data_IF_076448275116
#
_entry.id   IF_076448275116
#
_cell.length_a   1.000
_cell.length_b   1.000
_cell.length_c   1.000
_cell.angle_alpha   90.00
_cell.angle_beta   90.00
_cell.angle_gamma   90.00
#
_symmetry.space_group_name_H-M   'P 1'
#
loop_
_entity.id
_entity.type
_entity.pdbx_description
1 polymer ?
#
# COMPACT_ATOMS: atom_id res chain seq x y z
N UNK A 1 69.27 -14.84 3.77
CA UNK A 1 68.01 -15.85 3.56
C UNK A 1 66.94 -15.77 4.18
N UNK A 2 66.06 -15.28 4.30
CA UNK A 2 64.64 -15.27 4.41
C UNK A 2 64.12 -16.51 4.57
N UNK A 3 62.86 -16.57 5.33
CA UNK A 3 61.59 -15.75 5.89
C UNK A 3 61.11 -16.23 6.43
N UNK A 4 61.01 -15.39 8.30
CA UNK A 4 59.92 -16.36 8.71
C UNK A 4 58.66 -14.73 8.99
N UNK A 5 57.27 -15.59 8.74
CA UNK A 5 56.26 -14.71 8.41
C UNK A 5 54.72 -15.33 7.62
N UNK A 6 53.91 -15.54 9.32
CA UNK A 6 53.01 -16.18 9.31
C UNK A 6 51.41 -16.06 8.00
N UNK A 7 51.16 -16.92 7.41
CA UNK A 7 50.07 -16.70 6.81
C UNK A 7 48.69 -16.44 7.94
N UNK A 8 48.31 -15.10 7.78
CA UNK A 8 47.27 -14.93 8.54
C UNK A 8 46.03 -15.05 7.38
N UNK A 9 45.23 -16.05 7.67
CA UNK A 9 43.96 -16.36 7.12
C UNK A 9 43.12 -14.88 7.40
N UNK A 10 42.65 -14.51 7.03
CA UNK A 10 41.73 -13.24 6.67
C UNK A 10 40.26 -13.95 6.27
N UNK A 11 39.55 -14.17 7.56
CA UNK A 11 38.07 -14.69 7.06
C UNK A 11 37.39 -13.42 6.34
N UNK A 12 36.90 -12.83 5.61
CA UNK A 12 35.89 -12.54 5.40
C UNK A 12 34.38 -12.48 5.71
N UNK A 13 34.50 -12.20 6.80
CA UNK A 13 32.62 -11.91 7.18
C UNK A 13 31.82 -10.62 6.21
N UNK A 14 31.28 -11.82 5.41
CA UNK A 14 30.19 -11.26 3.93
C UNK A 14 29.33 -10.68 5.07
N UNK A 15 29.27 -8.90 5.58
CA UNK A 15 28.36 -8.57 6.13
C UNK A 15 27.18 -8.63 5.06
N UNK A 16 26.06 -9.49 5.13
CA UNK A 16 24.97 -9.18 4.16
C UNK A 16 23.99 -7.60 4.44
N UNK A 17 24.65 -6.93 3.36
CA UNK A 17 23.67 -5.52 3.67
C UNK A 17 22.44 -5.94 3.58
N UNK A 18 21.88 -5.21 4.47
CA UNK A 18 20.17 -5.30 4.47
C UNK A 18 20.20 -5.19 3.46
N UNK A 19 19.06 -5.86 2.65
CA UNK A 19 18.38 -5.23 0.73
C UNK A 19 17.93 -4.12 1.17
N UNK A 20 17.99 -3.27 0.65
CA UNK A 20 17.18 -1.75 0.69
C UNK A 20 15.20 -2.18 0.61
N UNK A 21 14.86 -1.63 1.34
CA UNK A 21 13.25 -2.05 1.55
C UNK A 21 12.79 -1.70 0.39
N UNK A 22 11.95 -2.74 -0.39
CA UNK A 22 11.60 -2.67 -2.13
C UNK A 22 10.80 -1.34 -2.10
N UNK A 23 11.17 -0.03 -2.62
CA UNK A 23 10.31 1.09 -2.56
C UNK A 23 9.21 1.12 -3.32
N UNK A 24 8.19 0.55 -2.58
CA UNK A 24 6.65 0.81 -2.94
C UNK A 24 6.29 1.44 -3.83
N UNK A 25 5.78 1.05 -4.97
CA UNK A 25 5.44 1.84 -6.44
C UNK A 25 4.00 1.39 -6.46
N UNK A 26 2.99 2.08 -6.98
CA UNK A 26 1.61 1.88 -7.25
C UNK A 26 1.75 0.76 -8.38
N UNK A 27 0.81 -0.10 -8.09
CA UNK A 27 0.95 -1.40 -9.04
C UNK A 27 -0.10 -1.03 -10.43
N UNK A 28 0.43 -1.42 -11.38
CA UNK A 28 -0.68 -1.22 -12.51
C UNK A 28 -2.14 -1.85 -12.61
N UNK A 29 -3.21 -1.14 -12.64
CA UNK A 29 -4.63 -2.08 -12.49
C UNK A 29 -4.26 -3.14 -13.28
N UNK A 30 -4.46 -4.71 -12.66
CA UNK A 30 -4.79 -5.54 -13.68
C UNK A 30 -6.45 -5.73 -14.31
N UNK A 31 -6.34 -6.43 -15.80
CA UNK A 31 -7.72 -6.95 -15.97
C UNK A 31 -8.54 -7.26 -14.92
N UNK A 32 -8.16 -8.20 -14.05
CA UNK A 32 -9.21 -9.02 -13.21
C UNK A 32 -9.23 -8.12 -12.12
N UNK A 33 -8.27 -7.23 -11.93
CA UNK A 33 -8.99 -6.07 -10.73
C UNK A 33 -10.00 -4.98 -11.02
N UNK A 34 -9.61 -4.50 -12.57
CA UNK A 34 -10.56 -3.47 -13.59
C UNK A 34 -12.26 -4.37 -13.67
N UNK A 35 -12.39 -5.44 -14.37
CA UNK A 35 -13.22 -6.23 -14.34
C UNK A 35 -14.18 -6.20 -12.78
N UNK A 36 -13.41 -6.55 -11.77
CA UNK A 36 -13.83 -6.79 -9.99
C UNK A 36 -14.45 -5.38 -9.65
N UNK A 37 -14.03 -4.51 -9.90
CA UNK A 37 -14.54 -3.12 -9.53
C UNK A 37 -15.56 -2.91 -10.47
N UNK A 38 -15.48 -2.88 -11.77
CA UNK A 38 -16.65 -2.80 -12.51
C UNK A 38 -17.96 -3.48 -12.20
N UNK A 39 -17.55 -4.47 -11.81
CA UNK A 39 -19.20 -5.64 -11.38
C UNK A 39 -19.67 -5.10 -10.09
N UNK A 40 -18.57 -4.55 -9.20
CA UNK A 40 -18.97 -4.14 -7.83
C UNK A 40 -19.73 -2.76 -7.73
N UNK A 41 -19.10 -1.93 -8.92
CA UNK A 41 -19.93 -0.72 -8.81
C UNK A 41 -21.23 -1.00 -9.59
N UNK A 42 -21.18 -2.11 -10.57
CA UNK A 42 -22.72 -2.10 -11.07
C UNK A 42 -23.43 -2.79 -10.10
N UNK A 43 -23.21 -3.50 -9.10
CA UNK A 43 -23.92 -4.31 -8.18
C UNK A 43 -24.53 -3.03 -7.25
N UNK A 44 -23.91 -1.97 -7.09
CA UNK A 44 -23.43 -0.73 -5.90
C UNK A 44 -23.11 -0.91 -4.62
N UNK A 45 -22.52 -1.75 -4.54
CA UNK A 45 -21.36 -2.56 -3.33
C UNK A 45 -20.53 -1.58 -3.17
N UNK A 46 -19.86 -1.14 -4.71
CA UNK A 46 -18.90 -0.37 -4.31
C UNK A 46 -19.41 1.30 -4.95
N UNK A 47 -19.57 2.45 -4.52
CA UNK A 47 -19.89 3.82 -5.05
C UNK A 47 -18.83 3.99 -6.59
N UNK A 48 -19.77 4.71 -7.36
CA UNK A 48 -19.63 4.65 -8.75
C UNK A 48 -18.58 6.14 -8.60
N UNK A 49 -17.51 6.33 -9.03
CA UNK A 49 -16.51 7.48 -8.58
C UNK A 49 -14.93 6.84 -9.05
N UNK A 50 -13.96 7.70 -9.96
CA UNK A 50 -12.60 7.81 -10.29
C UNK A 50 -11.78 6.96 -9.14
N UNK A 51 -11.87 5.79 -8.75
CA UNK A 51 -10.79 5.10 -8.39
C UNK A 51 -9.35 4.95 -8.99
N UNK A 52 -8.56 5.33 -8.54
CA UNK A 52 -7.15 4.98 -8.78
C UNK A 52 -6.67 3.68 -7.75
N UNK A 53 -6.36 2.60 -8.58
CA UNK A 53 -5.86 1.69 -8.09
C UNK A 53 -4.40 1.68 -7.45
N UNK A 54 -4.32 1.29 -6.04
CA UNK A 54 -3.06 1.07 -5.51
C UNK A 54 -2.01 -0.05 -5.45
N UNK A 55 -2.58 -1.19 -5.42
CA UNK A 55 -2.02 -2.15 -4.80
C UNK A 55 -3.13 -3.48 -5.15
N UNK A 56 -2.86 -4.80 -5.09
CA UNK A 56 -2.97 -6.19 -5.24
C UNK A 56 -2.54 -7.06 -4.72
N UNK A 57 -3.21 -8.09 -4.25
CA UNK A 57 -2.75 -9.05 -3.74
C UNK A 57 -3.76 -10.27 -3.78
N UNK A 58 -2.66 -11.31 -4.49
CA UNK A 58 -3.23 -12.19 -5.00
C UNK A 58 -2.43 -13.74 -3.93
N UNK A 59 -3.31 -13.98 -3.44
CA UNK A 59 -2.66 -15.57 -2.86
C UNK A 59 -3.57 -16.91 -2.68
N UNK A 60 -3.36 -17.95 -2.50
CA UNK A 60 -3.88 -18.86 -2.63
C UNK A 60 -5.35 -18.93 -1.30
N UNK A 61 -4.98 -18.29 -0.11
CA UNK A 61 -6.13 -17.69 0.60
C UNK A 61 -6.43 -16.91 0.63
N UNK A 62 -6.51 -15.58 -0.14
CA UNK A 62 -6.80 -14.06 -0.10
C UNK A 62 -6.58 -13.48 -1.56
N UNK A 63 -8.24 -12.68 -1.93
CA UNK A 63 -7.51 -12.48 -3.12
C UNK A 63 -8.06 -10.28 -2.37
N UNK A 64 -7.05 -9.83 -2.08
CA UNK A 64 -7.32 -7.76 -2.24
C UNK A 64 -6.91 -6.90 -2.55
N UNK A 65 -7.56 -6.25 -2.86
CA UNK A 65 -7.29 -4.80 -4.04
C UNK A 65 -7.52 -3.74 -2.87
N UNK A 66 -6.75 -2.51 -3.05
CA UNK A 66 -6.68 -1.51 -2.87
C UNK A 66 -6.80 0.08 -3.58
N UNK A 67 -7.91 0.90 -3.71
CA UNK A 67 -8.12 1.93 -4.19
C UNK A 67 -8.27 3.17 -3.31
N UNK A 68 -7.93 4.38 -4.38
CA UNK A 68 -7.97 5.66 -3.33
C UNK A 68 -9.14 5.88 -4.25
N UNK A 69 -9.65 7.24 -3.42
CA UNK A 69 -10.45 8.19 -4.56
C UNK A 69 -10.73 9.81 -3.49
N UNK A 70 -11.05 10.85 -4.43
CA UNK A 70 -11.20 12.00 -3.81
C UNK A 70 -10.19 12.52 -2.92
N UNK A 71 -8.86 12.35 -3.46
CA UNK A 71 -7.78 13.05 -2.31
C UNK A 71 -7.62 14.02 -2.37
N UNK A 72 -8.18 15.23 -1.20
CA UNK A 72 -8.08 16.31 -0.88
C UNK A 72 -7.02 16.58 -0.11
N UNK A 73 -6.26 18.15 -0.64
CA UNK A 73 -5.13 18.39 -0.06
C UNK A 73 -5.34 19.46 1.41
N UNK A 74 -4.65 18.75 2.19
CA UNK A 74 -5.36 19.70 4.15
C UNK A 74 -3.66 20.10 4.45
N UNK A 75 -3.80 20.92 5.74
CA UNK A 75 -2.13 21.76 6.13
C UNK A 75 -1.78 20.06 6.37
N UNK A 76 -2.23 19.09 6.92
CA UNK A 76 -1.03 18.00 7.38
C UNK A 76 -0.61 16.77 6.54
N UNK A 77 -1.57 17.19 5.31
CA UNK A 77 -0.88 15.89 4.36
C UNK A 77 -2.61 15.75 3.06
N UNK A 78 -2.75 14.20 3.14
CA UNK A 78 -3.65 13.69 1.77
C UNK A 78 -4.45 13.62 2.80
N UNK A 79 -6.12 14.18 2.82
CA UNK A 79 -7.44 12.85 3.25
C UNK A 79 -7.78 12.63 1.78
N UNK A 80 -8.21 11.04 1.74
CA UNK A 80 -9.12 10.73 0.69
C UNK A 80 -10.16 9.56 1.41
N UNK A 81 -10.72 8.87 0.19
CA UNK A 81 -11.46 7.97 0.59
C UNK A 81 -10.76 7.02 -0.13
N UNK A 82 -10.53 5.64 0.86
CA UNK A 82 -9.99 4.01 0.99
C UNK A 82 -10.93 2.94 0.52
N UNK A 83 -11.00 2.73 -0.97
CA UNK A 83 -11.69 1.49 -0.77
C UNK A 83 -11.05 -0.48 -0.84
N UNK A 84 -11.33 -1.33 0.29
CA UNK A 84 -10.84 -1.96 0.49
C UNK A 84 -12.00 -2.99 -0.45
N UNK A 85 -11.14 -4.01 -1.49
CA UNK A 85 -12.56 -5.40 -2.27
C UNK A 85 -11.29 -6.63 -1.16
N UNK A 86 -12.08 -7.59 -0.69
CA UNK A 86 -11.25 -8.23 -0.33
C UNK A 86 -12.23 -9.58 -0.66
N UNK A 87 -11.79 -10.73 -0.91
CA UNK A 87 -12.59 -11.96 -1.49
C UNK A 87 -11.13 -13.28 -0.40
N UNK A 88 -11.69 -13.69 0.42
CA UNK A 88 -11.02 -14.72 1.21
C UNK A 88 -11.58 -16.21 0.24
N UNK A 89 -10.12 -17.72 0.18
CA UNK A 89 -10.51 -18.51 -0.29
C UNK A 89 -11.58 -19.24 -0.76
N UNK A 90 -12.56 -19.42 0.64
CA UNK A 90 -14.00 -20.17 0.46
C UNK A 90 -15.01 -19.05 0.47
N UNK A 91 -15.45 -18.03 -0.20
CA UNK A 91 -16.36 -16.86 0.31
C UNK A 91 -16.59 -16.92 -1.50
N UNK A 92 -17.35 -16.83 -1.81
CA UNK A 92 -18.30 -16.63 -3.28
C UNK A 92 -17.99 -15.21 -3.32
N UNK A 93 -18.18 -14.17 -2.74
CA UNK A 93 -18.95 -12.70 -2.64
C UNK A 93 -17.17 -11.96 -2.35
N UNK A 94 -17.36 -10.92 -2.51
CA UNK A 94 -16.30 -9.89 -1.94
C UNK A 94 -17.20 -9.01 -1.24
N UNK A 95 -16.21 -8.40 0.06
CA UNK A 95 -16.37 -7.51 1.39
C UNK A 95 -15.80 -6.22 0.42
N UNK A 96 -16.89 -5.36 0.56
CA UNK A 96 -15.83 -4.16 0.08
C UNK A 96 -16.12 -3.39 1.33
N UNK A 97 -14.70 -2.68 1.91
CA UNK A 97 -14.83 -2.15 3.20
C UNK A 97 -14.38 -0.63 2.65
N UNK A 98 -15.21 0.50 2.61
CA UNK A 98 -14.84 1.96 2.72
C UNK A 98 -14.50 2.32 3.69
N UNK A 99 -13.52 3.22 3.68
CA UNK A 99 -12.60 3.58 4.82
C UNK A 99 -12.08 4.78 4.78
N UNK A 100 -12.51 6.02 5.46
CA UNK A 100 -11.56 7.43 5.75
C UNK A 100 -10.50 7.54 5.95
N UNK A 101 -9.55 8.15 4.94
CA UNK A 101 -8.01 8.10 5.03
C UNK A 101 -7.48 8.91 5.23
N UNK A 102 -5.97 9.69 5.57
CA UNK A 102 -5.30 10.41 5.37
C UNK A 102 -3.70 9.89 5.44
N UNK A 103 -3.51 10.28 4.50
CA UNK A 103 -1.55 10.66 4.56
C UNK A 103 -1.00 11.53 5.21
N UNK A 104 -0.48 11.51 6.11
CA UNK A 104 0.41 12.84 7.32
C UNK A 104 1.93 12.67 6.53
N UNK A 105 2.17 13.60 5.25
CA UNK A 105 2.88 13.96 4.53
C UNK A 105 4.51 13.96 4.92
N UNK A 106 4.59 14.53 6.46
CA UNK A 106 5.58 15.08 7.19
C UNK A 106 5.71 13.83 7.85
N UNK A 107 4.91 13.55 8.40
CA UNK A 107 4.87 11.87 9.26
C UNK A 107 5.27 10.46 8.58
N UNK A 108 5.37 10.91 7.58
CA UNK A 108 5.50 9.82 6.49
C UNK A 108 4.20 8.53 6.91
N UNK A 109 3.08 9.02 7.76
CA UNK A 109 1.54 7.88 8.39
C UNK A 109 0.97 7.83 7.52
N UNK A 110 0.25 6.92 7.57
CA UNK A 110 -0.53 5.83 6.72
C UNK A 110 -2.12 6.39 8.08
N UNK A 111 -3.26 6.54 8.15
CA UNK A 111 -4.18 6.73 8.89
C UNK A 111 -5.45 6.59 8.68
N UNK A 112 -6.53 5.61 8.90
CA UNK A 112 -7.72 5.83 8.80
C UNK A 112 -8.54 5.95 10.01
N UNK A 113 -9.81 6.28 9.72
CA UNK A 113 -10.92 7.43 10.57
C UNK A 113 -11.24 5.61 11.02
N UNK A 114 -11.50 5.70 12.23
CA UNK A 114 -12.38 4.81 13.07
C UNK A 114 -13.97 4.69 13.41
N UNK A 115 -14.18 3.61 13.33
CA UNK A 115 -15.84 3.77 13.32
C UNK A 115 -16.21 4.68 14.97
N UNK A 116 -15.34 4.96 15.72
CA UNK A 116 -15.81 5.94 16.71
C UNK A 116 -15.40 7.36 16.43
N UNK A 117 -14.61 7.31 14.99
CA UNK A 117 -14.28 8.68 14.95
C UNK A 117 -13.05 9.01 14.91
N UNK A 118 -12.30 8.43 15.71
CA UNK A 118 -11.01 8.65 16.13
C UNK A 118 -9.90 7.91 14.95
N UNK A 119 -8.89 9.03 14.23
CA UNK A 119 -7.79 8.56 13.76
C UNK A 119 -6.45 7.70 14.03
N UNK A 120 -6.45 6.54 13.48
CA UNK A 120 -5.12 5.01 13.92
C UNK A 120 -4.89 5.51 13.17
N UNK A 121 -3.54 4.41 13.33
CA UNK A 121 -2.94 4.11 11.93
C UNK A 121 -3.14 3.06 11.50
N UNK A 122 -3.00 3.22 10.23
CA UNK A 122 -3.67 2.12 9.28
C UNK A 122 -1.97 1.31 8.96
N UNK A 123 -1.86 0.28 9.99
CA UNK A 123 -0.79 -0.79 10.02
C UNK A 123 -0.43 -1.04 8.10
N UNK A 124 0.19 -0.54 7.95
CA UNK A 124 0.85 -0.75 6.35
C UNK A 124 1.47 -1.98 6.18
N UNK A 125 1.79 -3.18 5.27
CA UNK A 125 3.21 -3.55 5.40
C UNK A 125 4.40 -2.70 4.99
N UNK A 126 5.70 -3.53 4.96
CA UNK A 126 6.79 -2.48 4.47
C UNK A 126 6.67 -2.03 3.40
N UNK A 127 7.61 -0.32 3.21
CA UNK A 127 6.68 0.05 1.71
C UNK A 127 5.53 1.21 2.90
N UNK A 128 5.39 1.76 3.55
CA UNK A 128 4.29 2.55 3.82
C UNK A 128 4.70 3.89 3.73
N UNK A 129 6.21 4.44 3.98
CA UNK A 129 6.41 5.31 3.76
C UNK A 129 6.47 5.60 2.23
N UNK A 130 7.47 4.86 1.46
CA UNK A 130 6.92 5.23 -0.15
C UNK A 130 5.53 5.61 -1.25
N UNK A 131 4.56 4.33 -0.05
CA UNK A 131 3.24 5.10 -0.23
C UNK A 131 2.29 6.03 -0.11
N UNK A 132 3.09 6.79 1.62
CA UNK A 132 2.44 7.62 1.43
C UNK A 132 3.40 9.16 0.65
N UNK A 133 3.97 8.87 0.73
CA UNK A 133 5.07 9.74 -0.58
C UNK A 133 4.31 10.02 -1.76
N UNK A 134 4.23 8.84 -2.69
CA UNK A 134 3.20 8.86 -3.58
C UNK A 134 1.60 9.05 -3.74
N UNK A 135 1.10 9.34 -2.49
CA UNK A 135 0.07 9.92 -2.01
C UNK A 135 0.12 11.61 -2.00
N UNK A 136 1.25 12.12 -1.54
CA UNK A 136 1.60 13.14 -1.18
C UNK A 136 1.71 14.24 -2.04
N UNK A 137 2.42 13.55 -3.38
CA UNK A 137 2.84 14.00 -4.57
C UNK A 137 1.16 13.80 -5.44
N UNK A 138 0.37 13.43 -5.48
CA UNK A 138 -0.77 13.36 -6.64
C UNK A 138 -1.46 14.94 -6.44
N UNK A 139 -1.76 15.20 -7.68
CA UNK A 139 -2.14 16.58 -8.14
C UNK A 139 -3.44 16.64 -7.83
N UNK A 140 -4.10 17.88 -7.10
CA UNK A 140 -5.30 17.86 -7.01
C UNK A 140 -6.13 17.33 -8.60
N UNK A 141 -7.54 16.84 -8.21
CA UNK A 141 -8.25 17.20 -10.07
C UNK A 141 -8.35 18.63 -9.97
N UNK A 142 -7.96 18.66 -11.67
CA UNK A 142 -7.68 20.38 -12.42
C UNK A 142 -9.37 20.37 -12.75
#
# INVERSE_FOLDING_TARGET
>A
MLRLGGASVLAALALGAPAPAETWQPQTESPMWAKTREQLTQSGDLPARPWLFMEGLHTPALRAAEYLADPTRTRMGVAFDGALLIQKKDADNWTVRLVRMRALCNQQRLQRLSAQGAWVDYLGRDGTAAKVQWICALRPPG
#
